data_IF_915382565889
#
_entry.id   IF_915382565889
#
_cell.length_a   1.000
_cell.length_b   1.000
_cell.length_c   1.000
_cell.angle_alpha   90.00
_cell.angle_beta   90.00
_cell.angle_gamma   90.00
#
_symmetry.space_group_name_H-M   'P 1'
#
loop_
_entity.id
_entity.type
_entity.pdbx_description
1 polymer ?
#
# COMPACT_ATOMS: atom_id res chain seq x y z
N UNK A 1 12.31 67.23 1.67
CA UNK A 1 11.90 65.68 1.86
C UNK A 1 11.18 65.30 0.84
N UNK A 2 12.18 64.43 0.60
CA UNK A 2 12.53 63.81 -1.10
C UNK A 2 11.24 62.90 -0.94
N UNK A 3 10.60 62.88 -2.67
CA UNK A 3 9.94 61.20 -2.72
C UNK A 3 10.78 61.13 -3.90
N UNK A 4 10.88 59.75 -3.32
CA UNK A 4 12.00 59.05 -5.05
C UNK A 4 10.94 58.64 -6.31
N UNK A 5 11.91 59.21 -7.01
CA UNK A 5 11.24 58.53 -8.34
C UNK A 5 11.83 57.12 -8.92
N UNK A 6 11.82 56.07 -8.43
CA UNK A 6 12.26 54.69 -9.24
C UNK A 6 11.56 54.50 -10.81
N UNK A 7 12.14 54.41 -11.79
CA UNK A 7 11.32 53.71 -12.94
C UNK A 7 11.43 52.34 -12.99
N UNK A 8 10.24 51.85 -13.15
CA UNK A 8 10.02 50.26 -13.21
C UNK A 8 10.64 50.09 -14.51
N UNK A 9 11.51 48.65 -14.68
CA UNK A 9 11.79 48.05 -16.04
C UNK A 9 10.73 47.14 -16.75
N UNK A 10 10.58 47.26 -17.31
CA UNK A 10 9.49 46.47 -18.72
C UNK A 10 9.90 44.99 -18.41
N UNK A 11 9.00 43.93 -18.01
CA UNK A 11 9.21 42.90 -17.86
C UNK A 11 8.25 41.77 -19.40
N UNK A 12 9.19 42.30 -20.70
CA UNK A 12 8.87 41.03 -21.43
C UNK A 12 9.79 40.51 -22.07
N UNK A 13 10.63 40.08 -21.37
CA UNK A 13 12.11 39.10 -21.98
C UNK A 13 12.39 37.62 -20.79
N UNK A 14 11.52 37.39 -20.25
CA UNK A 14 11.18 36.25 -19.36
C UNK A 14 10.55 34.95 -19.29
N UNK A 15 9.76 35.03 -20.38
CA UNK A 15 8.76 33.74 -20.61
C UNK A 15 8.87 32.84 -21.40
N UNK A 16 9.47 32.88 -22.75
CA UNK A 16 9.63 32.55 -23.46
C UNK A 16 11.01 31.31 -23.66
N UNK A 17 12.10 32.04 -22.97
CA UNK A 17 12.61 30.95 -22.88
C UNK A 17 13.15 30.14 -21.79
N UNK A 18 12.35 30.31 -20.57
CA UNK A 18 11.80 29.32 -19.75
C UNK A 18 10.96 28.60 -19.97
N UNK A 19 10.36 28.49 -20.75
CA UNK A 19 9.61 27.40 -21.68
C UNK A 19 10.32 26.37 -22.48
N UNK A 20 11.25 26.77 -22.84
CA UNK A 20 12.36 25.99 -23.75
C UNK A 20 13.41 25.22 -22.60
N UNK A 21 13.87 26.11 -21.99
CA UNK A 21 14.57 26.09 -20.73
C UNK A 21 14.08 24.67 -20.34
N UNK A 22 12.87 24.93 -19.80
CA UNK A 22 12.41 23.68 -18.72
C UNK A 22 11.78 22.44 -19.69
N UNK A 23 11.48 22.48 -20.85
CA UNK A 23 11.19 21.42 -21.56
C UNK A 23 12.39 20.76 -22.38
N UNK A 24 13.85 21.62 -22.20
CA UNK A 24 14.92 20.80 -22.35
C UNK A 24 15.08 19.87 -20.83
N UNK A 25 15.04 20.92 -19.44
CA UNK A 25 15.07 20.22 -18.68
C UNK A 25 14.50 18.81 -18.24
N UNK A 26 12.98 19.05 -18.42
CA UNK A 26 12.00 18.01 -18.12
C UNK A 26 12.29 16.62 -19.02
N UNK A 27 13.19 16.94 -20.22
CA UNK A 27 13.29 15.71 -21.49
C UNK A 27 14.71 14.80 -20.78
N UNK A 28 15.47 15.49 -19.52
CA UNK A 28 16.73 15.42 -19.31
C UNK A 28 16.46 14.46 -18.16
N UNK A 29 15.51 14.00 -17.63
CA UNK A 29 14.81 13.49 -15.89
C UNK A 29 14.21 12.12 -16.15
N UNK A 30 14.66 11.14 -16.72
CA UNK A 30 14.30 9.86 -16.44
C UNK A 30 15.48 8.81 -16.31
N UNK A 31 16.48 9.28 -15.99
CA UNK A 31 18.05 8.43 -15.72
C UNK A 31 18.14 8.22 -14.30
N UNK A 32 17.37 8.54 -13.14
CA UNK A 32 17.24 8.32 -11.83
C UNK A 32 17.05 6.98 -11.51
N UNK A 33 15.49 7.78 -11.75
CA UNK A 33 14.33 6.73 -11.65
C UNK A 33 14.77 5.02 -12.16
N UNK A 34 15.36 4.67 -13.64
CA UNK A 34 15.92 3.77 -14.30
C UNK A 34 17.15 3.10 -13.54
N UNK A 35 17.98 3.83 -13.11
CA UNK A 35 18.85 3.31 -12.35
C UNK A 35 18.90 2.81 -10.84
N UNK A 36 18.00 3.81 -10.40
CA UNK A 36 17.55 3.48 -9.08
C UNK A 36 16.86 1.85 -8.48
N UNK A 37 15.62 1.74 -9.39
CA UNK A 37 14.88 0.43 -10.30
C UNK A 37 15.85 -0.51 -10.62
N UNK A 38 16.86 -0.51 -11.24
CA UNK A 38 18.19 -1.74 -11.73
C UNK A 38 18.91 -1.90 -9.97
N UNK A 39 19.18 -0.87 -9.26
CA UNK A 39 19.97 -1.21 -8.26
C UNK A 39 18.89 -1.77 -7.17
N UNK A 40 17.39 -1.01 -7.13
CA UNK A 40 17.13 -2.06 -6.10
C UNK A 40 16.32 -3.56 -6.24
N UNK A 41 16.01 -3.82 -7.75
CA UNK A 41 16.13 -5.07 -8.38
C UNK A 41 17.47 -6.13 -8.59
N UNK A 42 18.50 -5.75 -7.66
CA UNK A 42 19.82 -6.28 -7.30
C UNK A 42 19.82 -6.98 -5.72
N UNK A 43 19.44 -5.32 -5.43
CA UNK A 43 19.37 -5.85 -4.05
C UNK A 43 18.56 -7.00 -3.44
N UNK A 44 17.33 -6.64 -4.41
CA UNK A 44 16.14 -7.47 -4.18
C UNK A 44 16.44 -9.40 -3.97
N UNK A 45 17.34 -9.03 -6.09
CA UNK A 45 17.40 -10.09 -6.21
C UNK A 45 18.37 -11.44 -5.27
N UNK A 46 19.76 -10.33 -5.32
CA UNK A 46 20.48 -10.85 -4.27
C UNK A 46 19.95 -11.75 -2.66
N UNK A 47 19.44 -10.29 -1.71
CA UNK A 47 18.49 -10.86 -0.32
C UNK A 47 17.49 -12.13 -0.75
N UNK A 48 16.91 -12.24 -2.07
CA UNK A 48 16.21 -13.50 -2.36
C UNK A 48 16.89 -14.81 -2.66
N UNK A 49 17.77 -14.47 -3.26
CA UNK A 49 18.90 -15.59 -3.11
C UNK A 49 19.79 -16.06 -2.04
N UNK A 50 19.84 -15.21 -1.03
CA UNK A 50 20.73 -15.27 0.18
C UNK A 50 19.80 -16.07 1.38
N UNK A 51 18.45 -15.19 1.33
CA UNK A 51 17.99 -15.44 2.45
C UNK A 51 16.53 -15.80 2.45
N UNK A 52 15.99 -16.22 0.95
CA UNK A 52 14.57 -16.35 0.20
C UNK A 52 14.07 -17.98 1.23
N UNK A 53 14.89 -18.88 1.21
CA UNK A 53 14.70 -19.50 1.77
C UNK A 53 13.83 -19.93 3.62
N UNK A 54 15.12 -18.81 3.79
CA UNK A 54 15.17 -18.69 5.28
C UNK A 54 13.75 -18.11 5.70
N UNK A 55 13.62 -17.07 5.21
CA UNK A 55 12.29 -15.97 5.37
C UNK A 55 11.09 -16.58 5.16
N UNK A 56 11.06 -17.36 3.85
CA UNK A 56 9.83 -18.13 3.59
C UNK A 56 9.52 -19.54 4.67
N UNK A 57 10.73 -20.06 5.20
CA UNK A 57 10.29 -21.69 6.00
C UNK A 57 9.83 -20.45 7.76
N UNK A 58 10.46 -19.42 7.09
CA UNK A 58 10.36 -18.87 8.90
C UNK A 58 8.78 -18.01 9.13
N UNK A 59 8.06 -17.80 7.81
CA UNK A 59 6.96 -17.29 7.20
C UNK A 59 6.27 -18.32 7.32
N UNK A 60 6.59 -19.84 6.73
CA UNK A 60 5.65 -20.48 6.63
C UNK A 60 5.56 -21.26 8.18
N UNK A 61 5.90 -21.48 8.59
CA UNK A 61 6.03 -22.12 10.09
C UNK A 61 5.09 -21.01 11.31
N UNK A 62 4.62 -19.92 10.69
CA UNK A 62 3.50 -19.21 11.14
C UNK A 62 2.51 -19.46 10.81
N UNK A 63 2.53 -19.48 9.42
CA UNK A 63 0.85 -19.17 8.64
C UNK A 63 0.47 -21.14 8.00
N UNK A 64 1.36 -21.27 8.10
CA UNK A 64 0.62 -22.91 7.39
C UNK A 64 -0.10 -22.82 5.75
N UNK A 65 0.39 -21.69 5.72
CA UNK A 65 -0.24 -21.20 4.17
C UNK A 65 1.16 -21.10 3.30
N UNK A 66 1.35 -21.72 2.03
CA UNK A 66 2.19 -21.19 0.63
C UNK A 66 2.17 -19.95 0.24
N UNK A 67 0.85 -19.43 -0.12
CA UNK A 67 0.86 -18.58 -0.70
C UNK A 67 0.64 -17.35 0.17
N UNK A 68 0.33 -17.67 1.76
CA UNK A 68 0.32 -16.18 3.08
C UNK A 68 2.22 -16.53 2.69
N UNK A 69 3.12 -16.96 2.67
CA UNK A 69 4.15 -17.58 3.47
C UNK A 69 4.76 -16.62 2.05
N UNK A 70 4.32 -16.52 0.91
CA UNK A 70 5.18 -15.84 -0.36
C UNK A 70 4.49 -14.77 -0.43
N UNK A 71 3.77 -14.19 0.42
CA UNK A 71 3.33 -12.56 0.43
C UNK A 71 4.16 -11.61 1.17
N UNK A 72 4.59 -13.25 2.41
CA UNK A 72 5.33 -12.04 3.74
C UNK A 72 6.56 -12.21 3.12
N UNK A 73 6.79 -13.21 2.62
CA UNK A 73 8.56 -12.89 1.76
C UNK A 73 8.91 -11.92 1.12
N UNK A 74 7.74 -11.43 -0.16
CA UNK A 74 7.99 -10.21 -0.74
C UNK A 74 7.72 -9.19 -0.28
N UNK A 75 6.66 -9.25 1.07
CA UNK A 75 6.60 -7.79 1.84
C UNK A 75 7.87 -7.89 2.94
N UNK A 76 8.86 -8.69 2.99
CA UNK A 76 9.83 -8.88 3.72
C UNK A 76 11.07 -7.93 2.88
N UNK A 77 10.94 -8.67 1.85
CA UNK A 77 12.19 -7.47 0.66
C UNK A 77 11.65 -6.52 0.34
N UNK A 78 10.68 -6.47 0.70
CA UNK A 78 10.13 -4.43 0.16
C UNK A 78 10.42 -3.77 1.02
N UNK A 79 10.18 -4.35 2.12
CA UNK A 79 10.36 -3.22 3.28
C UNK A 79 12.11 -3.60 3.85
N UNK A 80 13.19 -4.32 3.15
CA UNK A 80 14.56 -4.15 3.09
C UNK A 80 14.63 -2.89 1.88
N UNK A 81 13.94 -3.04 1.14
CA UNK A 81 14.35 -1.92 -0.01
C UNK A 81 13.75 -0.43 0.46
N UNK A 82 12.30 -0.15 1.23
CA UNK A 82 12.34 0.82 1.59
C UNK A 82 12.70 1.74 3.06
N UNK A 83 12.62 0.17 3.71
CA UNK A 83 13.63 0.85 4.83
C UNK A 83 14.90 1.10 4.93
N UNK A 84 15.69 0.33 3.94
CA UNK A 84 17.19 0.61 4.02
C UNK A 84 17.69 0.83 5.03
N UNK A 85 17.63 0.17 6.32
CA UNK A 85 18.79 -0.33 7.22
C UNK A 85 20.02 -0.12 7.17
N UNK A 86 20.99 0.68 7.88
CA UNK A 86 22.43 -0.19 8.41
C UNK A 86 22.61 -1.56 8.50
N UNK A 87 23.17 -2.24 8.42
CA UNK A 87 23.74 -3.52 9.06
C UNK A 87 25.25 -3.77 9.17
N UNK A 88 25.57 -4.21 10.22
CA UNK A 88 26.54 -4.13 10.71
C UNK A 88 27.42 -5.64 10.32
N UNK A 89 26.91 -6.63 9.86
CA UNK A 89 27.38 -7.71 9.56
C UNK A 89 26.00 -8.81 8.75
N UNK A 90 25.99 -9.23 7.83
CA UNK A 90 25.31 -10.59 7.48
C UNK A 90 24.42 -11.10 8.04
N UNK A 91 24.84 -11.33 9.21
CA UNK A 91 24.37 -11.75 10.65
C UNK A 91 23.65 -10.71 11.36
N UNK A 92 23.66 -9.88 11.02
CA UNK A 92 22.51 -8.90 11.79
C UNK A 92 21.51 -8.34 10.63
N UNK A 93 21.85 -8.53 9.55
CA UNK A 93 20.90 -8.27 8.42
C UNK A 93 20.17 -9.71 8.29
N UNK A 94 20.12 -10.94 8.59
CA UNK A 94 19.27 -12.39 8.59
C UNK A 94 18.62 -12.21 9.80
N UNK A 95 19.05 -11.77 10.68
CA UNK A 95 17.83 -11.32 12.32
C UNK A 95 17.07 -10.86 11.89
N UNK A 96 17.65 -9.69 11.48
CA UNK A 96 16.57 -8.07 11.06
C UNK A 96 15.04 -8.76 9.87
N UNK A 97 15.82 -9.64 8.83
CA UNK A 97 14.81 -9.98 7.96
C UNK A 97 14.16 -11.07 8.59
N UNK A 98 14.15 -11.83 9.46
CA UNK A 98 13.74 -12.94 10.31
C UNK A 98 12.78 -12.40 11.11
N UNK A 99 13.47 -11.25 11.76
CA UNK A 99 12.32 -10.46 12.94
C UNK A 99 11.45 -9.65 12.34
N UNK A 100 11.82 -9.44 10.78
CA UNK A 100 10.58 -8.90 10.10
C UNK A 100 9.74 -9.74 9.66
N UNK A 101 9.69 -10.33 9.23
CA UNK A 101 8.80 -11.60 8.35
C UNK A 101 8.06 -12.18 9.72
N UNK A 102 8.63 -12.93 10.93
CA UNK A 102 8.35 -12.75 12.09
C UNK A 102 7.32 -12.22 12.71
N UNK A 103 7.35 -10.50 12.74
CA UNK A 103 6.48 -9.78 13.00
C UNK A 103 5.21 -9.31 12.05
N UNK A 104 5.63 -9.82 10.24
CA UNK A 104 4.28 -9.93 9.62
C UNK A 104 3.15 -10.70 9.76
N UNK A 105 4.02 -11.97 9.49
CA UNK A 105 3.41 -13.46 10.05
C UNK A 105 2.31 -12.78 10.92
N UNK A 106 3.15 -12.59 12.14
CA UNK A 106 1.88 -12.47 13.39
C UNK A 106 0.64 -11.80 13.04
N UNK A 107 0.77 -10.27 12.57
CA UNK A 107 -0.11 -9.23 11.95
C UNK A 107 -1.18 -9.79 11.00
N UNK A 108 -0.34 -10.85 10.05
CA UNK A 108 -1.11 -11.69 8.97
C UNK A 108 -2.34 -12.69 10.12
N UNK A 109 -1.92 -13.08 11.21
CA UNK A 109 -2.52 -13.93 11.66
C UNK A 109 -4.10 -13.47 12.55
N UNK A 110 -3.42 -12.15 13.30
CA UNK A 110 -4.32 -10.95 14.02
C UNK A 110 -5.46 -10.57 12.77
N UNK A 111 -4.81 -9.98 11.69
CA UNK A 111 -5.70 -9.80 10.81
C UNK A 111 -6.93 -10.86 10.06
N UNK A 112 -6.19 -12.23 9.89
CA UNK A 112 -7.17 -13.04 9.49
C UNK A 112 -8.61 -13.16 10.94
N UNK A 113 -7.95 -13.49 12.23
CA UNK A 113 -8.58 -13.78 12.96
C UNK A 113 -9.68 -12.79 13.14
N UNK A 114 -9.64 -11.90 12.94
CA UNK A 114 -10.48 -10.38 13.28
C UNK A 114 -11.61 -10.90 11.99
N UNK A 115 -11.29 -11.14 10.70
CA UNK A 115 -12.12 -11.51 9.76
C UNK A 115 -12.16 -13.68 9.74
N UNK A 116 -12.18 -13.75 10.61
CA UNK A 116 -13.02 -15.41 10.68
C UNK A 116 -14.00 -15.20 11.48
N UNK A 117 -15.26 -15.33 9.91
CA UNK A 117 -16.27 -15.47 10.39
C UNK A 117 -16.51 -16.80 9.72
N UNK A 118 -17.46 -17.38 10.91
CA UNK A 118 -18.47 -18.84 10.50
C UNK A 118 -19.06 -18.43 8.85
N UNK A 119 -18.47 -19.64 7.89
CA UNK A 119 -19.26 -20.05 6.71
C UNK A 119 -21.19 -19.83 7.33
N UNK A 120 -21.55 -19.28 6.65
CA UNK A 120 -22.95 -19.04 6.45
C UNK A 120 -23.71 -20.78 6.43
N UNK A 121 -23.94 -21.01 7.93
CA UNK A 121 -24.55 -22.08 7.59
C UNK A 121 -25.82 -22.95 7.07
N UNK A 122 -25.48 -23.41 5.94
CA UNK A 122 -27.31 -23.38 5.37
C UNK A 122 -28.03 -24.18 5.82
N UNK A 123 -27.44 -25.10 6.73
CA UNK A 123 -28.78 -25.87 7.42
C UNK A 123 -29.40 -24.71 9.09
N UNK A 124 -28.62 -22.92 8.71
CA UNK A 124 -29.28 -22.24 9.48
C UNK A 124 -30.74 -22.42 8.66
N UNK A 125 -32.00 -23.06 9.34
CA UNK A 125 -33.31 -22.65 8.55
C UNK A 125 -33.76 -20.98 8.63
N UNK A 126 -34.06 -19.95 7.58
CA UNK A 126 -34.18 -18.78 8.17
C UNK A 126 -35.65 -19.10 8.78
N UNK A 127 -35.64 -18.40 10.30
CA UNK A 127 -36.38 -18.20 10.96
C UNK A 127 -37.52 -17.79 10.09
N UNK A 128 -38.62 -18.10 9.80
CA UNK A 128 -39.45 -17.70 8.82
C UNK A 128 -40.11 -16.39 8.87
N UNK A 129 -39.41 -15.62 7.84
CA UNK A 129 -39.84 -13.91 7.74
C UNK A 129 -40.97 -14.13 8.79
N UNK A 130 -41.30 -13.22 9.91
CA UNK A 130 -42.64 -12.52 10.10
C UNK A 130 -43.35 -12.28 9.14
N UNK A 131 -44.78 -12.54 9.25
CA UNK A 131 -45.39 -11.54 8.34
C UNK A 131 -45.58 -10.02 8.77
N UNK A 132 -44.53 -9.46 7.33
CA UNK A 132 -44.21 -8.30 7.07
C UNK A 132 -45.41 -7.44 6.72
N UNK A 133 -46.47 -8.33 6.66
CA UNK A 133 -47.44 -7.40 5.79
C UNK A 133 -48.18 -6.43 6.94
N UNK A 134 -48.20 -6.50 7.79
CA UNK A 134 -48.01 -4.58 8.48
C UNK A 134 -47.15 -3.42 8.57
N UNK A 135 -45.95 -4.02 7.95
CA UNK A 135 -45.08 -2.68 7.68
C UNK A 135 -45.52 -2.42 6.34
N UNK A 136 -45.70 -3.44 5.65
CA UNK A 136 -46.20 -3.13 3.82
C UNK A 136 -47.53 -1.74 4.19
N UNK A 137 -48.64 -2.31 5.04
CA UNK A 137 -49.01 -1.94 5.15
C UNK A 137 -49.26 -0.26 5.83
N UNK A 138 -48.34 -0.47 6.66
CA UNK A 138 -47.98 1.04 7.37
C UNK A 138 -47.08 1.87 6.02
N UNK A 139 -46.28 0.94 5.42
CA UNK A 139 -45.70 1.83 4.29
C UNK A 139 -46.60 2.63 3.22
N UNK A 140 -47.62 1.92 2.99
CA UNK A 140 -48.89 1.96 2.15
C UNK A 140 -49.73 3.51 2.41
N UNK A 141 -49.93 3.42 4.10
CA UNK A 141 -50.56 4.55 4.72
C UNK A 141 -49.59 5.78 4.47
N UNK A 142 -48.31 5.85 4.27
CA UNK A 142 -47.53 7.42 4.27
C UNK A 142 -48.12 8.06 2.85
N UNK A 143 -47.98 9.77 3.32
CA UNK A 143 -48.29 10.20 2.02
C UNK A 143 -47.58 9.96 0.39
N UNK A 144 -47.95 10.53 -0.46
CA UNK A 144 -47.31 9.64 -1.65
C UNK A 144 -45.47 10.28 -1.70
N UNK A 145 -45.52 11.33 -1.13
CA UNK A 145 -44.00 11.78 -1.14
C UNK A 145 -43.26 10.80 -0.04
N UNK A 146 -43.68 10.51 0.76
CA UNK A 146 -42.70 9.21 1.68
C UNK A 146 -42.74 7.91 1.25
N UNK A 147 -43.79 7.50 0.31
CA UNK A 147 -44.11 6.27 -0.02
C UNK A 147 -43.32 5.96 -1.63
N UNK A 148 -43.36 6.92 -2.34
CA UNK A 148 -42.87 7.06 -3.67
C UNK A 148 -41.18 7.49 -3.48
N UNK A 149 -40.29 6.85 -3.21
CA UNK A 149 -39.02 7.15 -3.08
C UNK A 149 -37.88 6.20 -4.59
#
# INVERSE_FOLDING_TARGET
>A
MEAIAIPVPLRRRGWQTAREIARFALRLLPRREAQAESRADRIAAEALDTYGNAILRCAYSYLHNMADAEEILQDTLLKLLTAAPDFESEAHKKAWLLRVAANLSKNRIEYNALRDCDELDDSLAAEGREDLSFVWEAVKALPTQYREV
#
